data_IF_414931912379
#
_entry.id   IF_414931912379
#
_cell.length_a   1.000
_cell.length_b   1.000
_cell.length_c   1.000
_cell.angle_alpha   90.00
_cell.angle_beta   90.00
_cell.angle_gamma   90.00
#
_symmetry.space_group_name_H-M   'P 1'
#
loop_
_entity.id
_entity.type
_entity.pdbx_description
1 polymer ?
#
# COMPACT_ATOMS: atom_id res chain seq x y z
N UNK A 1 -21.90 -44.43 -53.27
CA UNK A 1 -22.27 -43.10 -52.22
C UNK A 1 -20.46 -43.14 -51.63
N UNK A 2 -19.89 -41.98 -51.80
CA UNK A 2 -18.53 -41.75 -51.49
C UNK A 2 -18.75 -40.62 -50.39
N UNK A 3 -18.19 -41.14 -49.13
CA UNK A 3 -18.62 -39.95 -47.77
C UNK A 3 -17.07 -38.82 -47.99
N UNK A 4 -17.42 -38.05 -48.04
CA UNK A 4 -15.71 -36.97 -47.92
C UNK A 4 -15.18 -37.10 -46.58
N UNK A 5 -14.32 -37.54 -46.27
CA UNK A 5 -13.37 -37.08 -45.05
C UNK A 5 -13.53 -35.88 -45.38
N UNK A 6 -13.82 -34.52 -44.61
CA UNK A 6 -13.22 -33.42 -43.96
C UNK A 6 -11.80 -33.85 -43.35
N UNK A 7 -10.96 -32.96 -43.78
CA UNK A 7 -9.46 -32.88 -43.00
C UNK A 7 -10.05 -31.79 -42.26
N UNK A 8 -9.53 -32.25 -40.44
CA UNK A 8 -9.50 -31.50 -39.73
C UNK A 8 -8.33 -30.51 -39.41
N UNK A 9 -8.41 -29.02 -39.44
CA UNK A 9 -7.41 -27.94 -39.64
C UNK A 9 -6.71 -28.22 -37.92
N UNK A 10 -5.48 -28.20 -37.99
CA UNK A 10 -4.51 -28.57 -37.48
C UNK A 10 -4.52 -27.05 -36.68
N UNK A 11 -4.71 -26.67 -35.61
CA UNK A 11 -4.81 -25.61 -34.43
C UNK A 11 -3.43 -25.46 -33.99
N UNK A 12 -2.73 -25.01 -34.83
CA UNK A 12 -1.33 -24.17 -34.45
C UNK A 12 -1.69 -23.25 -33.31
N UNK A 13 -1.87 -23.52 -32.35
CA UNK A 13 -1.68 -22.14 -31.60
C UNK A 13 -0.46 -21.89 -31.20
N UNK A 14 -0.61 -20.58 -31.98
CA UNK A 14 0.90 -19.45 -31.46
C UNK A 14 0.73 -19.29 -30.31
N UNK A 15 2.11 -19.56 -30.09
CA UNK A 15 2.35 -19.16 -28.49
C UNK A 15 3.29 -18.08 -28.63
N UNK A 16 2.39 -16.96 -28.24
CA UNK A 16 3.25 -15.90 -28.56
C UNK A 16 3.80 -15.69 -27.41
N UNK A 17 5.20 -16.18 -27.13
CA UNK A 17 6.38 -16.10 -26.48
C UNK A 17 6.41 -14.30 -26.17
N UNK A 18 6.53 -13.73 -25.26
CA UNK A 18 6.05 -12.43 -24.86
C UNK A 18 7.85 -12.03 -25.43
N UNK A 19 7.88 -11.18 -26.31
CA UNK A 19 9.51 -10.52 -26.33
C UNK A 19 9.79 -9.73 -25.54
N UNK A 20 10.61 -10.28 -24.60
CA UNK A 20 11.81 -9.54 -23.13
C UNK A 20 12.40 -8.80 -24.14
N UNK A 21 12.42 -7.27 -23.37
CA UNK A 21 12.92 -5.87 -23.32
C UNK A 21 14.26 -6.26 -22.80
N UNK A 22 15.51 -6.26 -24.05
CA UNK A 22 17.01 -5.85 -23.82
C UNK A 22 17.46 -5.25 -22.26
N UNK A 23 16.62 -4.73 -21.03
CA UNK A 23 16.74 -4.27 -20.39
C UNK A 23 16.44 -5.35 -19.34
N UNK A 24 15.12 -6.03 -19.23
CA UNK A 24 14.91 -7.45 -18.53
C UNK A 24 15.64 -8.05 -18.53
N UNK A 25 15.90 -8.50 -19.57
CA UNK A 25 17.15 -10.03 -19.74
C UNK A 25 18.34 -9.12 -19.55
N UNK A 26 18.98 -8.09 -19.28
CA UNK A 26 20.22 -7.84 -18.38
C UNK A 26 19.49 -7.67 -17.16
N UNK A 27 18.67 -7.58 -16.46
CA UNK A 27 18.74 -7.45 -15.03
C UNK A 27 18.06 -9.51 -14.94
N UNK A 28 17.99 -9.86 -15.36
CA UNK A 28 17.48 -11.47 -14.93
C UNK A 28 18.81 -12.15 -15.21
N UNK A 29 19.68 -11.57 -16.47
CA UNK A 29 21.39 -12.20 -15.85
C UNK A 29 21.98 -11.80 -14.90
N UNK A 30 21.94 -10.54 -14.21
CA UNK A 30 22.57 -10.34 -13.14
C UNK A 30 21.66 -10.76 -12.01
N UNK A 31 20.30 -11.38 -11.92
CA UNK A 31 19.53 -11.90 -11.01
C UNK A 31 20.56 -13.43 -10.94
N UNK A 32 20.63 -13.70 -11.98
CA UNK A 32 20.87 -15.43 -11.97
C UNK A 32 22.37 -15.40 -11.70
N UNK A 33 22.99 -14.36 -12.55
CA UNK A 33 24.76 -14.38 -11.85
C UNK A 33 24.81 -14.45 -10.34
N UNK A 34 24.25 -13.69 -9.46
CA UNK A 34 24.15 -13.33 -8.31
C UNK A 34 23.85 -14.32 -7.46
N UNK A 35 22.89 -14.86 -7.89
CA UNK A 35 22.06 -15.80 -6.79
C UNK A 35 21.70 -17.20 -7.39
N UNK A 36 22.31 -17.31 -8.21
CA UNK A 36 22.00 -18.88 -8.88
C UNK A 36 20.50 -19.20 -9.78
N UNK A 37 20.45 -19.62 -11.03
CA UNK A 37 19.51 -19.90 -11.64
C UNK A 37 17.97 -20.90 -10.75
N UNK A 38 18.25 -21.58 -9.79
CA UNK A 38 17.37 -22.61 -9.65
C UNK A 38 16.96 -21.37 -8.31
N UNK A 39 17.32 -21.09 -7.17
CA UNK A 39 16.75 -19.60 -6.40
C UNK A 39 15.96 -18.58 -7.22
N UNK A 40 16.56 -18.43 -8.28
CA UNK A 40 15.59 -16.91 -8.90
C UNK A 40 14.95 -17.81 -9.58
N UNK A 41 14.57 -18.77 -10.18
CA UNK A 41 13.28 -19.73 -10.62
C UNK A 41 12.00 -19.85 -8.91
N UNK A 42 12.76 -20.11 -8.44
CA UNK A 42 11.73 -20.28 -6.82
C UNK A 42 11.17 -19.50 -6.45
N UNK A 43 11.91 -18.31 -6.33
CA UNK A 43 11.61 -17.04 -5.62
C UNK A 43 10.53 -16.61 -6.95
N UNK A 44 10.63 -16.63 -8.16
CA UNK A 44 9.66 -16.14 -9.28
C UNK A 44 8.58 -17.00 -9.45
N UNK A 45 8.27 -18.31 -8.70
CA UNK A 45 6.97 -18.93 -8.35
C UNK A 45 6.63 -18.47 -7.18
N UNK A 46 7.11 -17.87 -6.20
CA UNK A 46 6.67 -17.47 -5.06
C UNK A 46 5.78 -16.26 -5.07
N UNK A 47 6.51 -15.08 -6.11
CA UNK A 47 5.78 -13.40 -6.04
C UNK A 47 4.86 -13.65 -7.17
N UNK A 48 3.87 -13.08 -7.06
CA UNK A 48 2.52 -13.05 -7.65
C UNK A 48 2.89 -11.56 -8.79
N UNK A 49 3.23 -11.76 -9.88
CA UNK A 49 3.52 -10.48 -10.84
C UNK A 49 2.84 -8.73 -10.41
N UNK A 50 3.43 -7.96 -9.86
CA UNK A 50 2.63 -7.55 -9.70
C UNK A 50 2.91 -6.00 -10.85
N UNK A 51 1.87 -5.61 -11.08
CA UNK A 51 1.90 -4.65 -12.75
C UNK A 51 3.03 -3.48 -12.40
N UNK A 52 3.71 -3.40 -13.78
CA UNK A 52 4.80 -2.48 -14.08
C UNK A 52 4.29 -1.34 -13.18
N UNK A 53 6.12 -0.67 -12.03
CA UNK A 53 6.19 0.12 -11.61
C UNK A 53 5.69 0.24 -10.31
N UNK A 54 4.87 -0.48 -9.75
CA UNK A 54 4.48 -0.30 -8.04
C UNK A 54 5.25 -1.06 -7.23
N UNK A 55 6.26 -0.58 -6.11
CA UNK A 55 6.61 -1.77 -5.46
C UNK A 55 5.78 -2.31 -4.13
N UNK A 56 6.16 -3.40 -4.25
CA UNK A 56 5.25 -4.59 -3.12
C UNK A 56 4.72 -3.18 -2.30
N UNK A 57 3.51 -2.64 -1.83
CA UNK A 57 3.12 -2.63 -0.40
C UNK A 57 3.23 -3.91 0.30
N UNK A 58 4.23 -4.01 1.15
CA UNK A 58 4.33 -4.42 2.40
C UNK A 58 3.23 -3.77 3.22
N UNK A 59 2.86 -4.65 4.25
CA UNK A 59 1.78 -4.09 4.98
C UNK A 59 1.97 -2.57 6.12
N UNK A 60 3.37 -2.72 5.64
CA UNK A 60 3.63 -1.35 6.30
C UNK A 60 2.94 0.16 6.01
N UNK A 61 2.97 0.02 4.68
CA UNK A 61 2.92 1.92 4.22
C UNK A 61 1.05 2.08 4.46
N UNK A 62 0.73 1.17 4.49
CA UNK A 62 -1.35 1.23 5.14
C UNK A 62 -1.33 1.59 6.36
N UNK A 63 -0.40 0.89 7.59
CA UNK A 63 -0.86 1.53 8.63
C UNK A 63 0.31 2.78 9.07
N UNK A 64 0.90 3.04 8.59
CA UNK A 64 1.90 4.70 8.80
C UNK A 64 0.34 5.23 8.19
N UNK A 65 -0.34 5.45 7.29
CA UNK A 65 -1.38 6.34 6.59
C UNK A 65 -1.99 6.39 8.26
N UNK A 66 -2.46 5.50 8.50
CA UNK A 66 -3.36 5.55 9.40
C UNK A 66 -2.65 6.23 10.94
N UNK A 67 -1.75 5.88 11.30
CA UNK A 67 -1.20 6.54 12.35
C UNK A 67 -0.94 7.73 12.51
N UNK A 68 -0.53 8.00 10.93
CA UNK A 68 -0.21 9.81 10.67
C UNK A 68 -1.92 9.85 10.72
N UNK A 69 -2.80 9.41 10.47
CA UNK A 69 -3.53 9.80 10.20
C UNK A 69 -4.80 10.27 12.06
N UNK A 70 -3.96 9.26 12.64
CA UNK A 70 -4.49 9.43 13.95
C UNK A 70 -3.71 10.34 15.08
N UNK A 71 -2.48 10.33 14.91
CA UNK A 71 -1.72 11.77 15.41
C UNK A 71 -2.68 12.80 14.58
N UNK A 72 -2.81 12.86 13.42
CA UNK A 72 -3.61 14.10 13.24
C UNK A 72 -4.94 14.57 13.56
N UNK A 73 -5.63 13.60 14.69
CA UNK A 73 -6.67 14.15 14.33
C UNK A 73 -6.30 14.29 15.93
N UNK A 74 -5.49 13.47 16.93
CA UNK A 74 -5.11 14.36 18.14
C UNK A 74 -4.55 15.25 18.12
N UNK A 75 -3.75 16.21 17.34
CA UNK A 75 -3.33 17.24 17.30
C UNK A 75 -4.53 18.26 17.30
N UNK A 76 -5.82 17.45 16.23
CA UNK A 76 -6.48 18.89 15.43
C UNK A 76 -7.28 19.04 17.16
N UNK A 77 -7.85 17.60 17.68
CA UNK A 77 -8.48 17.89 19.01
C UNK A 77 -7.85 18.74 20.06
N UNK A 78 -6.59 18.52 20.27
CA UNK A 78 -5.78 19.36 20.94
C UNK A 78 -5.59 21.12 20.87
N UNK A 79 -5.43 21.44 19.40
CA UNK A 79 -5.91 22.79 18.70
C UNK A 79 -7.29 23.67 19.00
N UNK A 80 -8.36 22.09 18.91
CA UNK A 80 -9.87 22.31 19.09
C UNK A 80 -9.97 23.11 20.74
N UNK A 81 -9.40 22.42 21.51
CA UNK A 81 -9.55 22.48 22.94
C UNK A 81 -8.82 23.79 23.41
N UNK A 82 -7.81 23.88 22.69
CA UNK A 82 -7.03 25.27 22.54
C UNK A 82 -7.92 26.73 22.32
N UNK A 83 -8.72 26.37 21.73
CA UNK A 83 -9.99 27.33 20.99
C UNK A 83 -9.22 28.09 19.96
N UNK A 84 -8.71 27.27 18.98
CA UNK A 84 -7.74 27.67 17.93
C UNK A 84 -9.29 27.47 16.51
N UNK A 85 -9.49 28.41 15.77
CA UNK A 85 -10.29 28.76 14.78
C UNK A 85 -10.11 27.13 13.63
N UNK A 86 -8.80 27.45 13.42
CA UNK A 86 -8.40 26.43 12.25
C UNK A 86 -7.58 25.13 12.51
N UNK A 87 -7.97 24.26 13.67
CA UNK A 87 -7.79 23.38 14.29
C UNK A 87 -6.68 22.51 13.29
N UNK A 88 -7.41 21.42 12.14
CA UNK A 88 -6.77 20.91 11.30
C UNK A 88 -5.51 21.73 10.37
N UNK A 89 -5.91 22.98 9.84
CA UNK A 89 -4.95 23.54 9.61
C UNK A 89 -3.70 23.43 10.19
N UNK A 90 -3.93 23.94 11.71
CA UNK A 90 -2.48 23.75 12.31
C UNK A 90 -2.09 22.41 13.20
N UNK A 91 -2.69 21.57 12.75
CA UNK A 91 -2.08 20.01 13.07
C UNK A 91 -1.36 19.37 11.74
N UNK A 92 -1.69 20.35 10.60
CA UNK A 92 -1.11 19.86 9.54
C UNK A 92 0.06 20.76 9.63
N UNK A 93 0.24 21.94 9.67
CA UNK A 93 1.63 22.58 10.16
C UNK A 93 2.02 21.76 11.19
N UNK A 94 1.99 21.34 12.04
CA UNK A 94 3.02 20.87 13.18
C UNK A 94 3.19 19.38 12.51
N UNK A 95 2.62 18.92 11.74
CA UNK A 95 3.16 17.79 11.05
C UNK A 95 4.29 18.18 10.07
N UNK A 96 3.85 19.14 9.23
CA UNK A 96 5.11 19.73 8.72
C UNK A 96 6.36 20.12 9.29
N UNK A 97 6.05 20.48 10.45
CA UNK A 97 7.25 20.80 11.21
C UNK A 97 8.05 20.08 12.03
N UNK A 98 7.24 18.87 12.16
CA UNK A 98 7.54 17.71 12.66
C UNK A 98 8.86 16.81 11.60
N UNK A 99 7.80 16.84 10.51
CA UNK A 99 8.65 16.43 9.25
C UNK A 99 10.08 16.59 8.43
N UNK A 100 9.86 18.14 8.62
CA UNK A 100 11.07 19.01 7.84
C UNK A 100 12.08 19.96 8.63
N UNK A 101 11.06 20.34 9.86
CA UNK A 101 12.06 21.60 10.53
C UNK A 101 12.69 22.46 9.91
N UNK A 102 14.14 22.66 10.36
CA UNK A 102 14.90 23.54 9.49
C UNK A 102 15.48 22.93 8.54
N UNK A 103 15.34 21.93 7.78
CA UNK A 103 15.45 21.57 6.52
C UNK A 103 15.34 22.76 5.28
N UNK A 104 17.55 22.83 5.21
CA UNK A 104 17.45 23.54 3.81
C UNK A 104 16.59 23.88 2.50
N UNK A 105 16.13 22.26 2.90
CA UNK A 105 15.21 21.62 0.97
C UNK A 105 14.16 21.48 1.21
N UNK A 106 13.38 22.28 2.53
CA UNK A 106 12.02 21.97 2.78
C UNK A 106 11.33 22.19 1.31
N UNK A 107 10.01 21.24 1.34
CA UNK A 107 8.80 21.59 0.65
C UNK A 107 7.94 22.75 0.45
N UNK A 108 7.66 23.27 -0.36
CA UNK A 108 7.01 24.21 -0.11
C UNK A 108 5.45 23.76 0.78
N UNK A 109 4.82 24.31 2.16
CA UNK A 109 4.07 24.03 3.15
C UNK A 109 2.86 23.64 2.21
N UNK A 110 2.70 24.82 1.37
CA UNK A 110 0.53 24.60 1.12
C UNK A 110 0.80 22.89 -0.15
N UNK A 111 1.91 23.54 -0.84
CA UNK A 111 1.95 21.57 -1.58
C UNK A 111 2.20 20.50 -0.85
N UNK A 112 2.66 20.55 0.21
CA UNK A 112 2.96 20.05 1.78
C UNK A 112 1.68 19.46 2.18
N UNK A 113 0.93 20.47 2.41
CA UNK A 113 -0.35 20.43 3.31
C UNK A 113 -0.99 19.65 2.49
N UNK A 114 -1.57 20.17 0.68
CA UNK A 114 -2.26 18.99 0.07
C UNK A 114 -1.95 17.64 -0.17
N UNK A 115 -0.54 17.61 -0.38
CA UNK A 115 -0.24 16.38 -0.56
C UNK A 115 -0.73 14.93 1.10
N UNK A 116 -0.48 15.79 2.02
CA UNK A 116 -1.07 15.34 3.11
C UNK A 116 -2.29 15.07 3.24
N UNK A 117 -2.83 15.93 3.19
CA UNK A 117 -4.30 15.85 2.83
C UNK A 117 -4.87 14.37 2.18
N UNK A 118 -4.12 14.48 0.93
CA UNK A 118 -4.76 13.05 0.03
C UNK A 118 -4.69 11.91 0.35
N UNK A 119 -2.97 11.96 1.35
CA UNK A 119 -2.74 10.78 2.27
C UNK A 119 -3.68 10.68 3.73
N UNK A 120 -4.20 11.49 3.97
CA UNK A 120 -4.89 11.72 5.08
C UNK A 120 -6.13 11.24 5.09
N UNK A 121 -6.93 11.78 4.14
CA UNK A 121 -8.51 11.56 4.33
C UNK A 121 -8.53 10.26 4.36
N UNK A 122 -8.16 9.38 2.66
CA UNK A 122 -8.28 7.76 2.69
C UNK A 122 -8.04 7.05 4.33
N UNK A 123 -6.87 7.19 4.61
CA UNK A 123 -6.32 6.40 5.71
C UNK A 123 -7.01 7.01 7.00
N UNK A 124 -7.59 8.66 7.16
CA UNK A 124 -8.73 8.75 8.66
C UNK A 124 -9.57 7.92 7.86
N UNK A 125 -10.33 7.34 7.07
CA UNK A 125 -11.77 6.46 6.58
C UNK A 125 -11.59 5.00 7.15
N UNK A 126 -10.18 4.24 6.74
CA UNK A 126 -9.50 3.07 6.98
C UNK A 126 -9.45 3.12 8.47
N UNK A 127 -8.81 4.09 9.27
CA UNK A 127 -8.86 4.38 10.75
C UNK A 127 -10.34 4.02 11.25
N UNK A 128 -11.37 4.36 11.06
CA UNK A 128 -12.77 4.63 11.24
C UNK A 128 -13.53 3.21 11.19
N UNK A 129 -13.29 3.07 10.21
CA UNK A 129 -13.36 1.39 9.42
C UNK A 129 -13.32 0.30 10.50
N UNK A 130 -11.54 0.76 11.16
CA UNK A 130 -11.07 -0.44 11.72
C UNK A 130 -11.07 -0.46 13.05
N UNK A 131 -11.85 1.26 13.72
CA UNK A 131 -12.02 1.66 14.95
C UNK A 131 -13.41 0.64 15.11
N UNK A 132 -14.36 1.39 14.66
CA UNK A 132 -15.47 0.50 13.82
C UNK A 132 -15.66 -1.33 14.33
N UNK A 133 -15.25 -2.03 13.40
CA UNK A 133 -14.60 -3.39 13.80
C UNK A 133 -14.23 -3.79 14.93
N UNK A 134 -13.50 -3.12 15.58
CA UNK A 134 -12.72 -3.15 16.63
C UNK A 134 -13.91 -2.93 17.70
N UNK A 135 -15.04 -2.49 17.74
CA UNK A 135 -15.97 -1.97 18.58
C UNK A 135 -16.80 -3.07 18.50
N UNK A 136 -17.48 -3.41 17.71
CA UNK A 136 -18.25 -4.91 17.25
C UNK A 136 -17.63 -5.70 17.36
N UNK A 137 -16.34 -6.38 17.25
CA UNK A 137 -15.77 -7.57 18.10
C UNK A 137 -15.48 -7.44 19.63
N UNK A 138 -15.41 -6.58 20.35
CA UNK A 138 -15.25 -6.16 21.72
C UNK A 138 -16.68 -6.44 22.06
N UNK A 139 -18.01 -6.25 21.46
CA UNK A 139 -19.12 -6.46 21.83
C UNK A 139 -19.55 -7.82 21.60
N UNK A 140 -18.80 -8.59 20.80
CA UNK A 140 -19.20 -9.76 20.01
C UNK A 140 -18.17 -10.67 21.71
N UNK A 141 -17.27 -10.18 22.12
CA UNK A 141 -16.27 -11.46 22.71
C UNK A 141 -16.73 -10.76 24.08
N UNK A 142 -17.70 -12.07 24.46
CA UNK A 142 -18.35 -11.92 26.15
C UNK A 142 -16.95 -11.64 27.15
N UNK A 143 -17.21 -10.70 28.17
CA UNK A 143 -16.44 -10.95 29.55
C UNK A 143 -16.25 -11.77 29.93
N UNK A 144 -15.30 -12.64 29.59
CA UNK A 144 -14.59 -13.78 29.85
C UNK A 144 -13.87 -13.50 31.61
N UNK A 145 -14.43 -14.00 32.77
CA UNK A 145 -13.76 -14.09 33.97
C UNK A 145 -13.07 -13.05 34.69
N UNK A 146 -14.43 -11.73 34.83
CA UNK A 146 -13.90 -11.55 36.79
C UNK A 146 -14.77 -12.37 37.41
N UNK A 147 -14.27 -13.53 37.63
CA UNK A 147 -15.27 -14.28 38.74
C UNK A 147 -13.85 -15.21 38.93
N UNK A 148 -13.00 -14.37 39.38
CA UNK A 148 -11.99 -15.28 40.70
C UNK A 148 -11.45 -14.41 41.55
N UNK A 149 -12.60 -13.79 42.65
CA UNK A 149 -12.06 -14.42 43.65
C UNK A 149 -11.81 -13.36 44.28
#
# INVERSE_FOLDING_TARGET
MRRDRQAEPEFQAKTDEPEWSETDLKCLRRLVRKYGLHEVSHMAGEIVPIGPGRPSRGDLPYYEGMHLADWIEEQRAEHKRLGNSAPLKRALNDAYEMLHGDDPDRPDPEKFATTLKRKFYPARRDLHVLQRVAEELNAIVPKQKQREK
#
